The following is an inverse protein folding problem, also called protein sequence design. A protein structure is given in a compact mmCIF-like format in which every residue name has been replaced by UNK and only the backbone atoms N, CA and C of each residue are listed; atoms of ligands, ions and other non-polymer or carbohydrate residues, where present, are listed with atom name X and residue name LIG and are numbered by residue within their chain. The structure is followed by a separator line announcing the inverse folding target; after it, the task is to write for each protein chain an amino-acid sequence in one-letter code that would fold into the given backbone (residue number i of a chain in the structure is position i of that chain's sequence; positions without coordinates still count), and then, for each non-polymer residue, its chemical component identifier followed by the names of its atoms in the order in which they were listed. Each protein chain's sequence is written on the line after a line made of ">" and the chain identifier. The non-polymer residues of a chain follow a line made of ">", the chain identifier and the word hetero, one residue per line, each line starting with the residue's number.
data_IF_567180149174
#
_entry.id   IF_567180149174
#
_cell.length_a   1.000
_cell.length_b   1.000
_cell.length_c   1.000
_cell.angle_alpha   90.00
_cell.angle_beta   90.00
_cell.angle_gamma   90.00
#
_symmetry.space_group_name_H-M   'P 1'
#
loop_
_entity.id
_entity.type
_entity.pdbx_description
1 polymer ?
#
# COMPACT_ATOMS: atom_id res chain seq x y z
N UNK A 1 -9.56 -52.40 -40.67
CA UNK A 1 -9.41 -50.67 -40.74
C UNK A 1 -9.33 -50.20 -39.38
N UNK A 2 -8.57 -49.79 -38.86
CA UNK A 2 -7.21 -49.33 -38.94
C UNK A 2 -6.59 -48.83 -37.06
N UNK A 3 -5.43 -49.57 -36.80
CA UNK A 3 -5.12 -50.11 -35.83
C UNK A 3 -4.05 -49.31 -35.92
N UNK A 4 -4.57 -48.01 -34.58
CA UNK A 4 -2.97 -46.38 -34.49
C UNK A 4 -2.43 -47.03 -33.19
N UNK A 5 -1.07 -47.77 -33.34
CA UNK A 5 0.06 -47.64 -32.10
C UNK A 5 0.23 -46.15 -31.39
N UNK A 6 0.28 -46.22 -30.69
CA UNK A 6 1.38 -44.89 -29.89
C UNK A 6 1.67 -45.98 -28.39
N UNK A 7 2.97 -45.79 -29.05
CA UNK A 7 3.68 -46.09 -28.10
C UNK A 7 4.15 -45.06 -26.92
N UNK A 8 4.12 -45.61 -25.41
CA UNK A 8 4.04 -45.44 -24.60
C UNK A 8 5.53 -44.91 -24.29
N UNK A 9 6.31 -44.19 -24.39
CA UNK A 9 7.58 -44.25 -23.34
C UNK A 9 7.94 -43.77 -22.30
N UNK A 10 8.17 -45.02 -21.65
CA UNK A 10 8.37 -44.20 -20.32
C UNK A 10 9.91 -43.81 -20.01
N UNK A 11 9.84 -42.61 -19.53
CA UNK A 11 10.90 -41.34 -19.34
C UNK A 11 11.03 -42.16 -17.81
N UNK A 12 12.06 -43.30 -17.33
CA UNK A 12 12.40 -43.57 -15.87
C UNK A 12 13.35 -42.20 -15.69
N UNK A 13 12.83 -41.35 -14.93
CA UNK A 13 13.86 -40.25 -14.63
C UNK A 13 14.51 -41.00 -13.03
N UNK A 14 15.89 -42.00 -13.03
CA UNK A 14 16.97 -41.97 -12.05
C UNK A 14 16.99 -40.55 -11.20
N UNK A 15 15.90 -40.54 -10.32
CA UNK A 15 16.37 -39.34 -9.13
C UNK A 15 18.21 -39.76 -8.57
N UNK A 16 18.87 -39.10 -9.24
CA UNK A 16 20.35 -38.12 -7.99
C UNK A 16 19.08 -37.70 -7.02
N UNK A 17 19.80 -37.97 -5.56
CA UNK A 17 19.43 -37.25 -4.50
C UNK A 17 19.63 -35.68 -4.71
N UNK A 18 18.65 -34.88 -5.16
CA UNK A 18 18.94 -33.30 -5.26
C UNK A 18 19.63 -32.64 -3.97
N UNK A 19 20.83 -32.04 -4.66
CA UNK A 19 21.02 -31.60 -3.45
C UNK A 19 20.38 -29.99 -3.41
N UNK A 20 19.58 -30.02 -2.21
CA UNK A 20 18.85 -28.34 -2.08
C UNK A 20 19.76 -27.54 -2.38
N UNK A 21 19.72 -26.75 -3.88
CA UNK A 21 20.32 -25.84 -4.23
C UNK A 21 20.17 -24.60 -3.44
N UNK A 22 21.24 -24.33 -2.85
CA UNK A 22 21.04 -23.19 -1.74
C UNK A 22 20.59 -21.91 -2.31
N UNK A 23 19.63 -21.50 -2.33
CA UNK A 23 19.62 -20.17 -2.88
C UNK A 23 20.12 -18.90 -2.69
N UNK A 24 20.45 -18.97 -4.21
CA UNK A 24 21.74 -17.83 -3.64
C UNK A 24 21.01 -16.36 -4.08
N UNK A 25 21.21 -15.51 -2.93
CA UNK A 25 21.17 -13.89 -2.77
C UNK A 25 22.85 -13.11 -3.45
N UNK A 26 22.21 -13.05 -4.87
CA UNK A 26 23.64 -12.36 -5.31
C UNK A 26 22.60 -11.86 -6.68
N UNK A 27 23.75 -10.72 -7.33
CA UNK A 27 22.56 -9.88 -8.47
C UNK A 27 23.30 -10.77 -9.74
N UNK A 28 23.80 -11.39 -9.51
CA UNK A 28 24.29 -12.84 -11.00
C UNK A 28 22.77 -13.58 -10.92
N UNK A 29 22.37 -14.01 -9.83
CA UNK A 29 21.01 -14.66 -9.57
C UNK A 29 19.96 -13.98 -10.21
N UNK A 30 19.75 -12.66 -10.88
CA UNK A 30 18.67 -12.07 -11.24
C UNK A 30 19.42 -11.06 -12.33
N UNK A 31 20.68 -11.35 -12.73
CA UNK A 31 21.19 -10.44 -14.28
C UNK A 31 20.12 -10.52 -15.40
N UNK A 32 19.29 -12.01 -15.19
CA UNK A 32 18.63 -12.45 -16.24
C UNK A 32 17.42 -11.64 -16.36
N UNK A 33 16.57 -10.94 -15.34
CA UNK A 33 15.43 -10.52 -15.17
C UNK A 33 14.99 -9.32 -16.24
N UNK A 34 13.95 -9.08 -16.84
CA UNK A 34 13.79 -8.34 -17.77
C UNK A 34 12.55 -7.92 -17.85
N UNK A 35 11.78 -6.43 -17.85
CA UNK A 35 10.53 -6.06 -17.86
C UNK A 35 10.67 -5.29 -19.55
N UNK A 36 9.15 -5.61 -19.91
CA UNK A 36 8.85 -5.19 -21.28
C UNK A 36 8.59 -3.62 -21.40
N UNK A 37 9.24 -2.86 -22.00
CA UNK A 37 9.03 -1.45 -22.16
C UNK A 37 10.05 -0.68 -21.35
N UNK A 38 10.43 -1.24 -20.70
CA UNK A 38 11.72 -0.60 -19.50
C UNK A 38 12.79 -0.99 -20.09
N UNK A 39 13.73 -0.35 -19.38
CA UNK A 39 15.55 -0.82 -19.56
C UNK A 39 15.67 -0.71 -18.06
N UNK A 40 16.23 -2.06 -17.75
CA UNK A 40 16.91 -2.29 -16.23
C UNK A 40 18.51 -2.06 -16.31
N UNK A 41 18.41 -0.93 -15.57
CA UNK A 41 20.01 -0.16 -15.28
C UNK A 41 20.42 -0.73 -14.21
N UNK A 42 20.37 -1.49 -13.04
CA UNK A 42 21.08 -2.19 -12.18
C UNK A 42 19.80 -3.20 -11.49
N UNK A 43 20.20 -4.42 -10.76
CA UNK A 43 20.01 -5.13 -9.68
C UNK A 43 21.17 -5.02 -8.72
N UNK A 44 20.47 -5.31 -7.68
CA UNK A 44 21.37 -5.20 -6.42
C UNK A 44 20.71 -6.09 -5.30
N UNK A 45 21.24 -7.45 -5.06
CA UNK A 45 21.02 -8.48 -3.82
C UNK A 45 22.01 -8.54 -3.10
N UNK A 46 20.93 -8.55 -1.64
CA UNK A 46 21.97 -9.06 -0.94
C UNK A 46 21.21 -9.75 0.76
N UNK A 47 22.07 -10.38 1.42
CA UNK A 47 21.05 -11.15 2.75
C UNK A 47 21.25 -10.29 3.49
N UNK A 48 20.42 -10.11 4.26
CA UNK A 48 20.00 -9.07 5.78
C UNK A 48 18.82 -9.32 6.29
N UNK A 49 19.31 -9.41 7.88
CA UNK A 49 18.35 -9.50 9.02
C UNK A 49 17.38 -8.63 9.24
N UNK A 50 16.72 -8.08 9.37
CA UNK A 50 15.75 -6.75 9.32
C UNK A 50 14.89 -6.76 10.71
N UNK A 51 14.91 -5.93 11.34
CA UNK A 51 14.20 -5.56 12.80
C UNK A 51 12.92 -5.03 12.49
N UNK A 52 12.08 -5.39 12.49
CA UNK A 52 10.87 -5.12 12.36
C UNK A 52 10.01 -3.46 12.51
N UNK A 53 9.62 -2.67 11.89
CA UNK A 53 9.18 -1.61 13.17
C UNK A 53 8.49 -1.66 14.84
N UNK A 54 8.04 -1.28 15.09
CA UNK A 54 7.34 -1.28 16.32
C UNK A 54 5.84 -1.39 16.74
N UNK A 55 5.32 -0.27 15.18
CA UNK A 55 4.11 0.30 14.48
C UNK A 55 4.12 -0.63 13.51
N UNK A 56 2.51 -0.89 13.27
CA UNK A 56 2.34 -1.63 12.15
C UNK A 56 2.13 -0.72 11.04
N UNK A 57 2.45 -1.18 10.13
CA UNK A 57 2.38 -0.64 8.57
C UNK A 57 2.20 -1.39 7.68
N UNK A 58 0.76 -0.17 6.96
CA UNK A 58 -0.56 -1.33 5.92
C UNK A 58 -0.79 -2.23 6.24
N UNK A 59 -1.92 -2.28 7.38
CA UNK A 59 -2.66 -3.23 7.97
C UNK A 59 -2.12 -4.50 8.38
N UNK A 60 -0.92 -5.37 8.16
CA UNK A 60 0.02 -5.90 8.71
C UNK A 60 0.10 -5.90 10.09
N UNK A 61 -0.63 -7.11 10.94
CA UNK A 61 -0.20 -7.22 12.64
C UNK A 61 1.27 -7.52 12.83
N UNK A 62 1.61 -7.32 13.26
CA UNK A 62 3.31 -7.15 13.82
C UNK A 62 3.12 -7.94 14.85
N UNK A 63 3.83 -9.32 15.65
CA UNK A 63 4.47 -9.04 16.67
C UNK A 63 5.51 -8.59 17.25
N UNK A 64 5.18 -7.31 18.08
CA UNK A 64 6.44 -6.64 18.05
C UNK A 64 7.99 -7.17 18.68
N UNK A 65 8.79 -6.73 18.34
CA UNK A 65 10.14 -7.30 18.52
C UNK A 65 10.68 -8.16 17.37
N UNK A 66 9.82 -8.72 16.23
CA UNK A 66 10.29 -10.05 15.46
C UNK A 66 11.14 -9.11 14.70
N UNK A 67 12.30 -10.05 13.97
CA UNK A 67 13.16 -9.69 12.87
C UNK A 67 12.91 -10.95 11.99
N UNK A 68 13.45 -10.86 10.50
CA UNK A 68 13.11 -11.43 9.56
C UNK A 68 14.78 -11.73 8.74
N UNK A 69 15.31 -12.78 8.54
CA UNK A 69 16.21 -12.51 7.39
C UNK A 69 16.13 -12.91 5.94
N UNK A 70 15.74 -11.84 5.13
CA UNK A 70 15.86 -11.95 3.98
C UNK A 70 16.53 -11.46 2.74
N UNK A 71 16.86 -12.30 1.49
CA UNK A 71 17.01 -12.06 0.62
C UNK A 71 16.70 -10.56 0.29
N UNK A 72 17.04 -9.69 0.22
CA UNK A 72 16.99 -8.00 -0.59
C UNK A 72 17.40 -7.87 -1.56
N UNK A 73 16.51 -7.62 -2.93
CA UNK A 73 16.68 -7.29 -3.99
C UNK A 73 16.54 -5.99 -4.74
N UNK A 74 16.82 -5.30 -5.15
CA UNK A 74 16.57 -3.82 -5.64
C UNK A 74 17.20 -3.99 -7.33
N UNK A 75 15.64 -3.86 -7.73
CA UNK A 75 15.75 -3.62 -9.33
C UNK A 75 15.79 -2.06 -9.44
N UNK A 76 16.84 -1.53 -10.37
CA UNK A 76 16.82 -0.08 -10.60
C UNK A 76 16.09 -0.20 -12.12
N UNK A 77 15.94 0.45 -12.88
CA UNK A 77 14.94 0.31 -13.74
C UNK A 77 14.28 2.14 -14.59
N UNK A 78 14.27 2.09 -16.06
CA UNK A 78 13.58 3.68 -16.33
C UNK A 78 12.98 3.15 -17.42
N UNK A 79 12.20 4.27 -18.24
CA UNK A 79 11.27 3.98 -19.22
C UNK A 79 11.72 5.15 -20.51
N UNK A 80 11.93 4.02 -21.82
CA UNK A 80 12.51 5.21 -22.80
C UNK A 80 11.78 6.51 -22.96
N UNK A 81 12.27 7.12 -22.70
CA UNK A 81 12.09 8.46 -22.85
C UNK A 81 11.55 9.47 -21.87
N UNK A 82 10.91 8.98 -20.68
CA UNK A 82 10.48 9.53 -19.49
C UNK A 82 11.26 9.96 -18.48
N UNK A 83 12.43 9.60 -18.82
CA UNK A 83 13.12 10.51 -18.07
C UNK A 83 13.08 10.00 -16.41
N UNK A 84 12.81 8.92 -15.93
CA UNK A 84 12.29 8.53 -14.59
C UNK A 84 13.81 7.40 -14.26
N UNK A 85 13.89 7.15 -13.19
CA UNK A 85 14.62 6.53 -12.27
C UNK A 85 14.34 5.78 -10.80
N UNK A 86 13.56 4.60 -11.33
CA UNK A 86 12.43 4.32 -10.63
C UNK A 86 12.92 2.38 -9.48
N UNK A 87 12.60 2.30 -9.21
CA UNK A 87 13.09 1.39 -7.97
C UNK A 87 12.31 0.31 -7.49
N UNK A 88 12.14 -1.00 -7.78
CA UNK A 88 11.31 -1.77 -7.21
C UNK A 88 12.10 -2.75 -6.35
N UNK A 89 11.32 -3.00 -5.00
CA UNK A 89 12.21 -3.78 -3.92
C UNK A 89 11.58 -4.89 -3.36
N UNK A 90 12.07 -6.25 -3.67
CA UNK A 90 11.71 -6.90 -3.49
C UNK A 90 12.16 -7.81 -2.06
N UNK A 91 11.56 -8.48 -1.07
CA UNK A 91 12.14 -8.83 -0.01
C UNK A 91 11.72 -10.84 0.19
N UNK A 92 12.72 -11.70 0.38
CA UNK A 92 12.16 -12.99 -0.36
C UNK A 92 12.80 -13.64 1.12
N UNK A 93 12.21 -13.98 2.02
CA UNK A 93 12.27 -14.97 2.90
C UNK A 93 13.18 -16.19 2.61
N UNK A 94 14.45 -15.69 3.53
CA UNK A 94 15.57 -17.18 3.21
C UNK A 94 15.24 -18.73 3.19
N UNK A 95 14.07 -18.56 4.38
CA UNK A 95 13.61 -20.24 4.70
C UNK A 95 11.95 -19.59 4.95
N UNK A 96 11.04 -20.56 4.74
CA UNK A 96 10.00 -20.50 5.38
C UNK A 96 9.04 -19.65 4.24
N UNK A 97 9.05 -19.65 3.16
CA UNK A 97 8.42 -18.93 2.01
C UNK A 97 7.16 -19.94 1.81
N UNK A 98 5.79 -19.16 1.79
CA UNK A 98 4.55 -20.24 2.06
C UNK A 98 4.28 -20.48 0.56
N UNK A 99 4.64 -20.12 -0.60
CA UNK A 99 4.50 -19.91 -1.85
C UNK A 99 3.71 -18.66 -2.28
N UNK A 100 3.25 -17.78 -1.64
CA UNK A 100 2.30 -16.39 -1.48
C UNK A 100 3.55 -15.33 -2.32
N UNK A 101 3.23 -14.60 -2.89
CA UNK A 101 3.85 -13.13 -3.25
C UNK A 101 2.76 -12.39 -2.78
N UNK A 102 3.03 -10.98 -2.38
CA UNK A 102 2.39 -9.64 -1.95
C UNK A 102 3.14 -8.95 -2.43
N UNK A 103 1.68 -7.51 -2.63
CA UNK A 103 2.67 -6.27 -3.38
C UNK A 103 1.50 -5.27 -2.20
N UNK A 104 2.78 -4.46 -1.55
CA UNK A 104 2.17 -3.20 -0.95
C UNK A 104 2.54 -2.10 -1.27
N UNK A 105 1.42 -1.41 -1.10
CA UNK A 105 1.26 -0.32 -1.33
C UNK A 105 1.55 1.46 -0.11
N UNK A 106 1.22 2.14 -1.13
CA UNK A 106 1.92 3.04 -0.51
C UNK A 106 0.65 4.57 0.92
N UNK A 107 1.14 5.59 0.86
CA UNK A 107 0.08 6.19 1.29
C UNK A 107 0.41 7.89 1.42
N UNK A 108 -0.69 8.95 1.01
CA UNK A 108 -0.59 9.99 0.76
C UNK A 108 0.28 10.24 -1.11
N UNK A 109 1.24 10.29 -1.13
CA UNK A 109 1.60 11.25 -2.45
C UNK A 109 2.73 9.82 -2.79
N UNK A 110 3.44 8.62 -1.79
CA UNK A 110 4.24 7.99 -1.99
C UNK A 110 3.80 6.79 -2.00
N UNK A 111 4.21 5.86 -3.49
CA UNK A 111 4.04 4.88 -3.94
C UNK A 111 4.17 3.58 -3.48
N UNK A 112 4.67 3.44 -2.01
CA UNK A 112 5.22 2.50 -0.97
C UNK A 112 6.37 3.05 0.00
N UNK A 113 6.31 1.96 0.78
CA UNK A 113 7.38 1.98 1.99
C UNK A 113 8.19 0.40 2.21
N UNK A 114 9.71 1.15 2.46
CA UNK A 114 10.63 -0.18 2.38
C UNK A 114 10.02 -1.17 3.80
N UNK A 115 9.58 0.17 4.52
CA UNK A 115 9.76 -0.62 6.33
C UNK A 115 8.32 -1.59 6.03
N UNK A 116 7.52 -1.58 4.96
CA UNK A 116 5.98 -2.52 4.78
C UNK A 116 6.55 -3.57 4.09
N UNK A 117 7.34 -3.94 3.51
CA UNK A 117 8.00 -5.21 3.24
C UNK A 117 8.02 -6.44 4.13
N UNK A 118 8.09 -5.57 5.65
CA UNK A 118 9.12 -6.90 6.78
C UNK A 118 7.88 -7.63 7.09
N UNK A 119 6.91 -6.82 7.62
CA UNK A 119 5.43 -8.02 8.24
C UNK A 119 5.00 -9.14 7.59
N UNK A 120 4.64 -8.84 6.61
CA UNK A 120 4.26 -9.79 5.48
C UNK A 120 5.64 -10.84 5.01
N UNK A 121 6.24 -10.56 4.89
CA UNK A 121 7.45 -11.35 5.05
C UNK A 121 8.01 -12.21 6.06
N UNK A 122 7.93 -11.57 7.20
CA UNK A 122 7.65 -12.95 8.47
C UNK A 122 6.14 -13.65 8.85
N UNK A 123 5.52 -14.02 7.72
CA UNK A 123 4.16 -14.44 7.49
C UNK A 123 4.70 -15.20 6.42
N UNK A 124 5.69 -15.06 5.74
CA UNK A 124 6.54 -16.64 4.42
C UNK A 124 5.74 -16.03 3.40
N UNK A 125 5.17 -14.82 2.69
CA UNK A 125 5.25 -14.25 1.72
C UNK A 125 6.32 -13.61 1.30
N UNK A 126 7.11 -14.21 0.30
CA UNK A 126 7.67 -13.14 -0.77
C UNK A 126 6.96 -11.73 -1.47
N UNK A 127 7.34 -10.50 -0.82
CA UNK A 127 6.84 -9.44 -0.97
C UNK A 127 7.82 -8.66 -1.79
N UNK A 128 6.65 -7.14 -2.56
CA UNK A 128 7.11 -6.24 -3.67
C UNK A 128 6.73 -4.94 -2.58
N UNK A 129 7.58 -3.94 -3.47
CA UNK A 129 6.67 -2.45 -3.42
C UNK A 129 7.85 -1.38 -4.27
N UNK A 130 7.28 -0.48 -4.42
CA UNK A 130 8.31 0.00 -5.15
C UNK A 130 8.03 2.15 -4.79
N UNK A 131 9.37 2.60 -5.19
CA UNK A 131 9.25 4.11 -5.08
C UNK A 131 8.82 5.42 -6.10
N UNK A 132 8.28 4.40 -7.39
CA UNK A 132 7.53 4.95 -8.36
C UNK A 132 8.46 6.29 -8.40
N UNK A 133 9.29 6.23 -8.65
CA UNK A 133 10.56 6.99 -9.34
C UNK A 133 10.64 7.63 -8.24
N UNK A 134 10.16 8.16 -6.95
CA UNK A 134 10.73 9.29 -5.96
C UNK A 134 11.30 8.79 -4.66
N UNK A 135 11.54 9.51 -3.89
CA UNK A 135 12.06 9.00 -2.60
C UNK A 135 10.23 8.73 -1.71
N UNK A 136 10.42 7.66 -0.94
CA UNK A 136 9.34 7.25 0.12
C UNK A 136 9.07 7.78 1.63
N UNK A 137 10.37 9.03 1.49
CA UNK A 137 9.98 9.58 3.03
C UNK A 137 9.19 10.69 3.37
N UNK A 138 8.38 11.23 2.44
CA UNK A 138 7.27 12.48 2.47
C UNK A 138 6.28 12.72 1.51
N UNK A 139 5.67 11.90 2.31
CA UNK A 139 3.89 11.45 1.53
C UNK A 139 3.29 12.59 1.58
N UNK A 140 3.90 14.06 1.93
CA UNK A 140 3.35 15.18 1.41
C UNK A 140 3.79 15.99 0.33
N UNK A 141 5.06 15.35 -0.02
CA UNK A 141 6.10 15.82 -1.35
C UNK A 141 5.13 16.11 -2.46
N UNK A 142 5.00 17.68 -3.36
CA UNK A 142 4.50 17.39 -4.45
C UNK A 142 4.85 17.91 -5.28
N UNK A 143 5.92 18.86 -5.70
CA UNK A 143 6.96 19.73 -5.61
C UNK A 143 6.85 18.85 -7.62
N UNK A 144 7.43 17.67 -7.46
CA UNK A 144 7.69 16.52 -8.74
C UNK A 144 6.28 16.62 -9.78
N UNK A 145 5.28 16.96 -9.03
CA UNK A 145 4.10 16.62 -9.81
C UNK A 145 3.96 17.45 -11.15
N UNK A 146 4.63 18.78 -10.81
CA UNK A 146 4.12 19.96 -12.08
C UNK A 146 5.99 19.93 -12.73
N UNK A 147 6.42 20.43 -13.42
CA UNK A 147 7.54 20.64 -14.12
C UNK A 147 7.69 22.39 -14.05
N UNK A 148 6.40 22.95 -13.76
CA UNK A 148 6.19 24.56 -13.40
C UNK A 148 4.72 24.81 -13.12
N UNK A 149 4.55 25.98 -12.91
CA UNK A 149 3.57 26.36 -12.55
C UNK A 149 2.34 26.26 -13.52
N UNK A 150 1.39 25.47 -13.40
CA UNK A 150 0.63 25.27 -14.32
C UNK A 150 0.69 23.97 -15.21
N UNK A 151 1.65 23.66 -15.06
CA UNK A 151 2.64 22.52 -16.57
C UNK A 151 2.79 20.89 -15.49
N UNK A 152 1.54 20.15 -16.19
CA UNK A 152 1.69 18.78 -15.36
C UNK A 152 3.30 17.98 -16.09
N UNK A 153 3.47 17.41 -14.80
CA UNK A 153 4.84 16.55 -14.95
C UNK A 153 4.16 14.98 -15.22
N UNK A 154 3.59 14.14 -16.31
CA UNK A 154 2.99 13.36 -16.75
C UNK A 154 3.73 11.92 -16.26
N UNK A 155 4.62 11.75 -16.84
CA UNK A 155 5.14 10.67 -16.45
C UNK A 155 5.37 9.90 -15.03
N UNK A 156 5.97 10.67 -13.82
CA UNK A 156 5.60 10.79 -12.78
C UNK A 156 4.34 10.62 -11.73
N UNK A 157 3.23 11.01 -12.01
CA UNK A 157 1.80 11.01 -12.41
C UNK A 157 1.46 9.63 -12.46
N UNK A 158 2.17 9.09 -13.70
CA UNK A 158 1.61 7.79 -14.38
C UNK A 158 2.41 6.99 -13.52
N UNK A 159 3.18 6.61 -12.96
CA UNK A 159 4.40 5.69 -12.71
C UNK A 159 3.35 5.89 -10.54
N UNK A 160 3.49 7.49 -10.53
CA UNK A 160 2.48 6.65 -9.41
C UNK A 160 0.83 6.08 -9.40
N UNK A 161 0.19 6.67 -10.10
CA UNK A 161 -1.03 6.27 -10.44
C UNK A 161 -0.98 4.33 -10.51
N UNK A 162 -0.39 3.89 -11.55
CA UNK A 162 -0.44 2.63 -12.39
C UNK A 162 0.46 1.99 -12.57
N UNK A 163 1.52 2.70 -13.12
CA UNK A 163 2.36 1.99 -14.64
C UNK A 163 3.25 1.25 -13.38
N UNK A 164 4.27 1.99 -12.54
CA UNK A 164 5.55 1.58 -11.40
C UNK A 164 4.45 0.42 -10.74
N UNK A 165 3.38 0.59 -10.55
CA UNK A 165 3.10 -1.01 -9.63
C UNK A 165 3.01 -2.18 -10.64
N UNK A 166 2.13 -1.61 -11.82
CA UNK A 166 2.68 -3.23 -12.73
C UNK A 166 3.85 -3.58 -12.72
N UNK A 167 5.08 -2.84 -12.78
CA UNK A 167 6.14 -2.38 -12.92
C UNK A 167 7.00 -3.37 -12.01
N UNK A 168 6.32 -3.02 -10.83
CA UNK A 168 7.17 -3.71 -9.46
C UNK A 168 6.06 -5.30 -9.17
N UNK A 169 4.95 -5.42 -9.87
CA UNK A 169 4.69 -6.26 -9.62
C UNK A 169 5.05 -8.08 -10.34
N UNK A 170 5.16 -7.11 -11.75
CA UNK A 170 5.93 -8.20 -12.72
C UNK A 170 7.57 -8.29 -12.34
N UNK A 171 8.31 -7.75 -12.36
CA UNK A 171 9.69 -7.69 -11.72
C UNK A 171 9.67 -8.38 -10.41
N UNK A 172 8.39 -8.24 -9.03
CA UNK A 172 9.13 -8.85 -8.05
C UNK A 172 8.23 -10.12 -8.31
N UNK A 173 7.54 -10.78 -9.11
CA UNK A 173 7.07 -11.98 -9.35
C UNK A 173 8.54 -12.96 -10.19
N UNK A 174 8.85 -11.92 -11.09
CA UNK A 174 10.19 -12.07 -11.63
C UNK A 174 11.62 -12.81 -10.78
N UNK A 175 11.52 -11.82 -9.99
CA UNK A 175 12.27 -12.18 -8.77
C UNK A 175 12.30 -13.28 -7.81
N UNK A 176 11.39 -13.35 -7.69
CA UNK A 176 10.64 -14.38 -6.58
C UNK A 176 10.57 -15.66 -7.49
N UNK A 177 10.00 -15.92 -8.73
CA UNK A 177 10.40 -16.93 -9.27
C UNK A 177 11.90 -17.62 -10.10
N UNK A 178 13.25 -16.67 -9.97
CA UNK A 178 14.63 -16.70 -10.10
C UNK A 178 15.13 -16.97 -9.22
N UNK A 179 14.60 -16.59 -7.84
CA UNK A 179 15.61 -16.90 -6.83
C UNK A 179 14.76 -18.55 -5.82
N UNK A 180 13.74 -18.85 -5.69
CA UNK A 180 12.68 -19.86 -5.30
C UNK A 180 12.95 -21.50 -6.39
N UNK A 181 13.19 -20.84 -7.95
CA UNK A 181 13.29 -22.03 -8.95
C UNK A 181 11.72 -21.97 -9.26
N UNK A 182 10.79 -21.25 -8.60
CA UNK A 182 9.33 -21.71 -9.26
C UNK A 182 8.50 -20.24 -8.89
N UNK A 183 7.28 -19.90 -9.67
CA UNK A 183 6.64 -19.06 -9.54
C UNK A 183 5.64 -18.95 -8.41
N UNK A 184 5.15 -17.92 -7.54
CA UNK A 184 4.08 -17.79 -6.69
C UNK A 184 2.88 -18.68 -7.08
N UNK A 185 2.25 -19.52 -6.06
CA UNK A 185 1.24 -20.20 -6.58
C UNK A 185 -0.20 -19.22 -6.42
N UNK A 186 0.23 -18.26 -5.41
CA UNK A 186 -1.18 -17.26 -5.69
C UNK A 186 -0.13 -15.65 -5.15
N UNK A 187 -0.64 -14.16 -5.77
CA UNK A 187 -0.47 -12.86 -5.73
C UNK A 187 -1.47 -12.56 -5.09
N UNK A 188 -1.33 -11.80 -3.91
CA UNK A 188 -2.14 -10.73 -3.38
C UNK A 188 -1.45 -9.41 -3.46
N UNK A 189 -2.75 -8.71 -3.29
CA UNK A 189 -2.23 -6.90 -2.89
C UNK A 189 -2.72 -6.73 -1.58
N UNK A 190 -2.26 -5.82 -0.63
CA UNK A 190 -2.62 -5.36 0.52
C UNK A 190 -1.80 -3.47 0.76
N UNK A 191 -2.97 -2.71 0.57
CA UNK A 191 -2.65 -1.45 1.27
C UNK A 191 -3.80 -0.90 2.06
N UNK A 192 -3.76 0.29 2.49
CA UNK A 192 -4.49 1.48 3.18
C UNK A 192 -4.30 3.06 2.54
N UNK A 193 -5.58 3.56 2.32
CA UNK A 193 -5.30 4.83 2.00
C UNK A 193 -4.85 4.90 0.28
N UNK A 194 -3.39 5.89 -0.07
CA UNK A 194 -3.08 5.63 -1.37
C UNK A 194 -2.75 3.92 -1.77
N UNK A 195 -2.47 3.20 -0.83
CA UNK A 195 -2.14 1.69 -0.94
C UNK A 195 -3.86 1.19 -1.43
N UNK A 196 -4.84 1.56 -0.96
CA UNK A 196 -5.86 1.05 -0.88
C UNK A 196 -6.79 1.56 -2.63
N UNK A 197 -6.01 3.05 -2.88
CA UNK A 197 -6.66 3.20 -4.27
C UNK A 197 -5.91 2.72 -5.36
N UNK A 198 -4.86 2.20 -5.01
CA UNK A 198 -3.63 1.49 -5.61
C UNK A 198 -3.87 0.30 -5.67
N UNK A 199 -4.89 -0.35 -4.74
CA UNK A 199 -5.37 -1.98 -5.08
C UNK A 199 -6.51 -2.03 -5.72
N UNK A 200 -7.17 -1.02 -6.03
CA UNK A 200 -8.17 -0.48 -7.28
C UNK A 200 -7.97 -0.61 -8.26
N UNK A 201 -6.56 0.17 -8.36
CA UNK A 201 -6.14 0.63 -9.69
C UNK A 201 -5.84 -0.85 -10.55
N UNK A 202 -4.91 -1.54 -9.73
CA UNK A 202 -4.31 -3.01 -9.88
C UNK A 202 -4.99 -3.83 -10.29
N UNK A 203 -6.48 -3.78 -9.83
CA UNK A 203 -7.67 -4.73 -10.04
C UNK A 203 -8.56 -4.07 -11.10
N UNK A 204 -8.51 -2.93 -11.42
CA UNK A 204 -8.90 -2.54 -12.70
C UNK A 204 -8.41 -2.62 -13.99
N UNK A 205 -7.47 -2.09 -13.87
CA UNK A 205 -6.36 -1.69 -15.01
C UNK A 205 -5.14 -3.17 -15.16
N UNK A 206 -5.12 -3.98 -14.10
CA UNK A 206 -4.19 -4.88 -14.47
C UNK A 206 -5.16 -6.08 -13.71
N UNK A 207 -6.00 -6.61 -14.16
CA UNK A 207 -6.79 -7.39 -13.11
C UNK A 207 -6.06 -9.26 -13.34
N UNK A 208 -5.14 -9.51 -13.62
CA UNK A 208 -4.36 -10.91 -13.50
C UNK A 208 -2.89 -10.55 -13.22
N UNK A 209 -2.83 -9.36 -12.32
CA UNK A 209 -1.72 -9.59 -11.49
C UNK A 209 -1.79 -9.84 -10.11
N UNK A 210 -3.26 -10.02 -9.49
CA UNK A 210 -3.35 -10.31 -7.99
C UNK A 210 -4.58 -11.41 -7.97
N UNK A 211 -4.95 -12.21 -7.43
CA UNK A 211 -5.37 -13.21 -6.87
C UNK A 211 -6.62 -12.85 -6.37
N UNK A 212 -6.32 -12.10 -5.10
CA UNK A 212 -6.58 -10.95 -3.93
C UNK A 212 -6.69 -9.78 -3.77
N UNK A 213 -6.88 -8.96 -3.23
CA UNK A 213 -7.06 -7.27 -3.10
C UNK A 213 -7.37 -6.99 -1.87
N UNK A 214 -6.67 -6.76 -0.95
CA UNK A 214 -6.84 -5.84 0.30
C UNK A 214 -6.86 -4.51 0.05
N UNK A 215 -8.20 -3.91 -0.37
CA UNK A 215 -7.94 -2.73 -0.07
C UNK A 215 -8.65 -1.63 0.39
N UNK A 216 -7.95 -0.76 1.55
CA UNK A 216 -8.77 0.03 2.86
C UNK A 216 -8.63 1.72 2.84
N UNK A 217 -9.89 1.86 3.50
CA UNK A 217 -9.71 3.39 3.81
C UNK A 217 -9.18 4.23 2.13
N UNK A 218 -9.43 3.44 0.91
CA UNK A 218 -9.38 3.32 -0.35
C UNK A 218 -9.25 5.22 -0.90
N UNK A 219 -8.30 5.98 -0.88
CA UNK A 219 -8.07 7.30 -1.64
C UNK A 219 -8.41 7.19 -3.13
N UNK A 220 -9.92 6.53 -3.40
CA UNK A 220 -10.31 6.43 -5.14
C UNK A 220 -10.91 8.48 -4.96
N UNK A 221 -11.72 8.38 -6.15
CA UNK A 221 -12.14 9.82 -6.81
C UNK A 221 -11.28 11.06 -6.50
N UNK A 222 -9.68 10.64 -6.71
CA UNK A 222 -8.98 11.75 -6.66
C UNK A 222 -9.17 13.22 -6.60
N UNK A 223 -9.62 13.75 -7.67
CA UNK A 223 -10.29 14.87 -7.65
C UNK A 223 -11.34 15.69 -6.96
N UNK A 224 -11.85 14.52 -6.15
CA UNK A 224 -13.31 15.05 -4.92
C UNK A 224 -12.47 14.65 -4.10
N UNK A 225 -11.73 13.71 -3.38
CA UNK A 225 -11.09 13.72 -2.68
C UNK A 225 -10.20 14.74 -1.82
N UNK A 226 -9.29 15.31 -2.79
CA UNK A 226 -8.30 15.80 -2.31
C UNK A 226 -8.59 17.45 -2.42
N UNK A 227 -9.60 17.71 -3.54
CA UNK A 227 -10.61 19.25 -2.87
C UNK A 227 -11.60 19.27 -1.36
N UNK A 228 -12.12 17.88 -1.03
CA UNK A 228 -12.77 17.61 0.02
C UNK A 228 -11.48 17.56 1.30
N UNK A 229 -10.27 17.07 1.37
CA UNK A 229 -10.00 17.57 1.89
C UNK A 229 -9.25 19.16 2.52
N UNK A 230 -8.90 19.72 1.84
CA UNK A 230 -8.72 21.22 1.63
C UNK A 230 -9.95 22.25 2.65
N UNK A 231 -11.22 21.61 1.77
CA UNK A 231 -12.38 22.37 2.06
C UNK A 231 -12.91 22.37 3.74
N UNK A 232 -12.48 21.88 4.67
CA UNK A 232 -12.62 22.07 5.87
C UNK A 232 -11.76 23.75 6.57
N UNK A 233 -10.02 23.24 6.04
CA UNK A 233 -9.26 24.70 6.32
C UNK A 233 -9.35 25.50 5.65
N UNK A 234 -9.82 25.77 4.31
CA UNK A 234 -11.02 27.03 3.85
C UNK A 234 -11.94 27.48 4.03
N UNK A 235 -13.06 27.00 4.55
CA UNK A 235 -14.06 27.23 5.38
C UNK A 235 -13.94 28.13 7.24
N UNK A 236 -12.49 27.36 7.78
CA UNK A 236 -12.27 27.74 8.98
C UNK A 236 -11.71 28.93 9.19
N UNK A 237 -10.30 28.95 8.00
CA UNK A 237 -9.73 30.55 7.55
C UNK A 237 -10.68 32.00 7.07
N UNK A 238 -11.69 31.36 6.30
CA UNK A 238 -12.59 32.13 5.63
C UNK A 238 -13.79 32.88 6.85
N UNK A 239 -14.11 31.85 7.70
CA UNK A 239 -14.68 32.38 9.03
C UNK A 239 -13.62 32.92 10.38
N UNK A 240 -12.68 32.84 9.94
CA UNK A 240 -11.82 33.01 10.76
C UNK A 240 -11.30 32.03 11.91
N UNK A 241 -12.24 31.42 12.32
CA UNK A 241 -12.80 30.68 13.12
C UNK A 241 -11.78 29.46 13.27
N UNK A 242 -11.02 27.90 13.91
CA UNK A 242 -10.46 27.32 13.82
C UNK A 242 -11.27 26.60 15.59
N UNK A 243 -11.94 25.43 15.59
CA UNK A 243 -12.84 25.00 16.70
C UNK A 243 -11.39 24.29 17.22
N UNK A 244 -11.77 24.21 18.68
CA UNK A 244 -10.62 23.85 19.52
C UNK A 244 -10.74 22.31 19.91
N UNK A 245 -9.68 21.60 20.35
CA UNK A 245 -10.49 19.71 20.15
C UNK A 245 -11.85 19.90 20.96
N UNK A 246 -12.06 20.83 22.26
CA UNK A 246 -12.98 20.33 23.08
C UNK A 246 -14.24 20.23 22.66
N UNK A 247 -14.44 21.09 21.91
CA UNK A 247 -15.59 21.44 20.81
C UNK A 247 -16.07 20.85 19.76
N UNK A 248 -14.86 19.84 19.11
CA UNK A 248 -15.30 19.02 18.40
C UNK A 248 -15.22 17.63 19.03
N UNK A 249 -14.68 17.16 20.27
CA UNK A 249 -14.94 16.06 21.51
C UNK A 249 -16.50 16.51 22.07
N UNK A 250 -16.98 17.79 22.29
CA UNK A 250 -18.39 17.59 22.82
C UNK A 250 -19.39 17.36 21.43
N UNK A 251 -19.35 17.90 19.82
CA UNK A 251 -19.84 17.77 18.96
C UNK A 251 -20.16 15.96 19.13
N UNK A 252 -18.74 15.10 18.93
CA UNK A 252 -18.33 13.84 18.93
C UNK A 252 -19.27 13.14 19.58
N UNK A 253 -19.02 13.49 21.17
CA UNK A 253 -20.39 13.14 22.03
C UNK A 253 -21.56 12.17 21.73
N UNK A 254 -22.03 14.59 21.84
CA UNK A 254 -23.61 14.58 21.31
C UNK A 254 -23.74 13.71 19.94
N UNK A 255 -22.82 13.08 19.21
CA UNK A 255 -23.62 12.51 17.91
C UNK A 255 -23.29 10.83 18.73
N UNK A 256 -22.14 10.31 19.07
CA UNK A 256 -22.54 8.91 19.81
C UNK A 256 -23.36 8.80 20.89
N UNK A 257 -23.94 10.15 21.87
CA UNK A 257 -25.19 9.78 22.60
C UNK A 257 -26.69 9.44 21.63
N UNK A 258 -26.32 10.08 20.39
CA UNK A 258 -27.95 10.21 20.05
C UNK A 258 -27.84 9.22 18.95
N UNK A 259 -27.08 8.49 18.87
CA UNK A 259 -26.75 7.38 17.23
C UNK A 259 -26.15 5.77 17.68
N UNK A 260 -25.19 6.06 19.10
CA UNK A 260 -24.91 5.10 19.26
C UNK A 260 -25.87 3.73 19.87
N UNK A 261 -26.84 4.05 20.22
CA UNK A 261 -28.04 3.06 21.14
C UNK A 261 -28.97 2.63 19.14
N UNK A 262 -28.91 3.23 18.34
CA UNK A 262 -29.57 2.62 17.11
C UNK A 262 -29.04 1.92 16.49
N UNK A 263 -27.87 1.20 16.78
CA UNK A 263 -27.55 -0.30 16.10
C UNK A 263 -28.36 -1.54 17.52
N UNK A 264 -28.37 -0.91 18.53
CA UNK A 264 -28.86 -2.06 19.62
C UNK A 264 -27.54 -2.30 20.90
N UNK A 265 -26.62 -1.36 20.42
CA UNK A 265 -25.65 -2.01 21.40
C UNK A 265 -25.30 -0.56 22.32
N UNK A 266 -25.54 0.15 23.17
CA UNK A 266 -24.59 1.02 24.42
C UNK A 266 -23.22 0.94 24.61
N UNK A 267 -22.28 1.11 23.26
CA UNK A 267 -20.63 0.54 23.56
C UNK A 267 -19.78 1.95 23.19
N UNK A 268 -20.22 3.08 22.77
CA UNK A 268 -19.80 4.34 22.36
C UNK A 268 -19.21 4.08 21.03
N UNK A 269 -19.81 3.03 20.32
CA UNK A 269 -19.75 3.12 18.69
C UNK A 269 -20.56 2.75 17.80
N UNK A 270 -20.77 4.19 17.24
CA UNK A 270 -21.41 4.60 16.33
C UNK A 270 -21.41 3.31 15.08
N UNK A 271 -21.97 2.00 14.84
CA UNK A 271 -21.73 0.76 14.16
C UNK A 271 -22.61 1.24 13.08
N UNK A 272 -24.29 1.85 13.26
CA UNK A 272 -24.98 3.05 11.63
C UNK A 272 -24.57 3.40 11.51
N UNK A 273 -23.50 4.05 10.97
CA UNK A 273 -23.23 5.53 10.79
C UNK A 273 -23.98 5.87 9.49
N UNK A 274 -24.97 5.20 8.96
CA UNK A 274 -26.12 6.21 7.62
C UNK A 274 -27.11 5.88 8.56
N UNK A 275 -27.83 5.68 9.24
CA UNK A 275 -28.71 6.03 10.06
C UNK A 275 -28.64 6.81 10.90
N UNK A 276 -27.99 7.64 11.30
CA UNK A 276 -27.67 8.08 12.50
C UNK A 276 -28.06 9.81 11.87
N UNK A 277 -29.57 9.95 11.92
CA UNK A 277 -30.08 11.38 11.87
C UNK A 277 -29.75 12.14 12.88
N UNK A 278 -28.63 12.46 13.14
CA UNK A 278 -28.36 13.61 14.11
C UNK A 278 -28.37 15.10 13.46
N UNK A 279 -29.20 15.63 13.95
CA UNK A 279 -28.94 17.23 13.27
C UNK A 279 -28.24 18.49 14.21
N UNK A 280 -26.52 18.70 13.47
CA UNK A 280 -26.16 19.45 14.45
C UNK A 280 -26.35 20.76 14.96
N UNK A 281 -27.57 20.82 14.20
CA UNK A 281 -28.00 22.54 15.02
C UNK A 281 -29.17 22.59 16.34
N UNK A 282 -29.33 21.11 16.70
CA UNK A 282 -29.64 20.57 17.78
C UNK A 282 -28.77 20.93 18.98
N UNK A 283 -27.62 21.53 18.98
CA UNK A 283 -26.42 21.44 20.19
C UNK A 283 -26.27 23.05 20.19
N UNK A 284 -26.71 23.68 19.21
CA UNK A 284 -26.83 25.40 18.94
C UNK A 284 -27.47 25.69 20.33
N UNK A 285 -26.55 26.97 20.89
CA UNK A 285 -26.61 27.71 22.22
C UNK A 285 -26.24 26.87 23.51
N UNK A 286 -26.02 25.45 23.30
CA UNK A 286 -25.79 24.51 24.68
C UNK A 286 -24.09 25.51 25.05
N UNK A 287 -23.01 25.07 25.94
CA UNK A 287 -22.26 25.51 26.69
C UNK A 287 -21.21 24.04 26.41
N UNK A 288 -19.87 24.54 26.34
CA UNK A 288 -18.93 23.55 26.59
C UNK A 288 -17.98 23.76 27.36
N UNK A 289 -17.58 23.30 28.06
CA UNK A 289 -15.93 23.52 29.50
C UNK A 289 -15.08 23.03 28.53
N UNK A 290 -14.14 23.70 28.57
CA UNK A 290 -12.70 23.38 27.54
C UNK A 290 -11.64 23.94 28.86
N UNK A 291 -11.03 22.92 28.87
CA UNK A 291 -9.92 23.30 29.65
C UNK A 291 -8.35 23.96 28.57
N UNK A 292 -8.64 23.45 27.10
CA UNK A 292 -7.41 24.50 26.41
C UNK A 292 -7.92 24.39 25.10
N UNK A 293 -8.30 25.92 24.78
CA UNK A 293 -8.34 26.97 25.73
C UNK A 293 -9.34 27.05 26.99
N UNK A 294 -8.77 27.17 28.23
CA UNK A 294 -9.74 27.30 29.61
C UNK A 294 -10.99 28.43 29.38
N UNK A 295 -12.36 27.86 29.50
CA UNK A 295 -13.12 28.53 29.72
C UNK A 295 -15.00 27.95 29.12
N UNK A 296 -15.42 28.87 28.96
CA UNK A 296 -16.71 27.82 28.51
C UNK A 296 -16.72 28.65 27.31
N UNK A 297 -17.15 28.20 26.17
CA UNK A 297 -17.52 27.94 24.65
C UNK A 297 -18.87 27.75 24.72
N UNK A 298 -20.19 28.70 23.76
CA UNK A 298 -21.14 28.23 23.40
C UNK A 298 -21.34 28.14 22.20
N UNK A 299 -22.13 27.17 21.83
CA UNK A 299 -22.23 27.04 19.92
C UNK A 299 -23.08 27.84 19.28
N UNK A 300 -22.72 28.14 18.48
CA UNK A 300 -23.38 29.47 17.87
C UNK A 300 -24.05 28.93 16.62
N UNK A 301 -24.57 29.49 15.55
CA UNK A 301 -25.29 28.79 14.58
C UNK A 301 -24.14 29.12 13.26
N UNK A 302 -23.01 30.27 13.80
CA UNK A 302 -21.70 30.11 12.90
C UNK A 302 -20.58 29.40 12.98
N UNK A 303 -20.48 28.25 14.17
CA UNK A 303 -19.81 27.66 14.63
C UNK A 303 -20.12 25.95 14.46
#
# INVERSE_FOLDING_TARGET
>A
MIFSNLSVVSLIFQGLPGAFSKHTCTDETFSSIKLNNAEILSINANVSSVELPEFPTNEWPIPSGSSITVCKVTVQYTHPGWNDTINTYVWLPISGWNERFVGVGGGGWSTGDIADLGPPATKGYSVVTTDGGRPMANRQELSWALTSAGHINWPPLQNFAAVALDDATTLGKAVTAAYYGKEPKYSYWNGCSTGGRQGHMMAQRYPTQYNGVLAAASAFNWDRFIASEYWPQLVMHSLGYYPPACELDAITNAVIKACDPTDGVEDGIVSDSDGCDFDPMSVVGSTITCDNPSGTLRYTSFH
#
